data_IF_966236724698
#
_entry.id   IF_966236724698
#
_cell.length_a   1.000
_cell.length_b   1.000
_cell.length_c   1.000
_cell.angle_alpha   90.00
_cell.angle_beta   90.00
_cell.angle_gamma   90.00
#
_symmetry.space_group_name_H-M   'P 1'
#
loop_
_entity.id
_entity.type
_entity.pdbx_description
1 polymer ?
#
# COMPACT_ATOMS: atom_id res chain seq x y z
N UNK A 1 3.27 -11.36 -5.07
CA UNK A 1 1.76 -11.20 -5.07
C UNK A 1 1.49 -10.91 -3.93
N UNK A 2 1.06 -9.91 -3.34
CA UNK A 2 0.66 -9.52 -1.98
C UNK A 2 -0.54 -10.57 -1.39
N UNK A 3 -0.50 -11.10 -0.58
CA UNK A 3 -1.49 -11.84 0.28
C UNK A 3 -2.55 -10.59 1.17
N UNK A 4 -3.12 -11.00 1.11
CA UNK A 4 -4.30 -10.10 1.51
C UNK A 4 -5.54 -10.43 2.35
N UNK A 5 -6.10 -10.02 3.06
CA UNK A 5 -6.59 -10.56 4.39
C UNK A 5 -7.87 -9.58 4.92
N UNK A 6 -8.91 -10.07 5.24
CA UNK A 6 -10.47 -9.91 5.88
C UNK A 6 -10.48 -9.72 7.15
N UNK A 7 -10.38 -8.69 7.83
CA UNK A 7 -10.78 -8.46 8.98
C UNK A 7 -12.39 -8.04 9.24
N UNK A 8 -12.93 -8.57 10.33
CA UNK A 8 -14.71 -8.05 11.20
C UNK A 8 -14.12 -7.05 11.88
N UNK A 9 -13.93 -5.64 12.20
CA UNK A 9 -13.81 -4.87 13.05
C UNK A 9 -15.19 -4.56 13.71
N UNK A 10 -15.03 -4.91 14.75
CA UNK A 10 -16.46 -3.81 16.25
C UNK A 10 -15.81 -2.77 16.06
N UNK A 11 -16.66 -1.55 15.65
CA UNK A 11 -16.18 -0.36 16.62
C UNK A 11 -17.93 0.17 16.98
N UNK A 12 -18.26 0.45 17.76
CA UNK A 12 -19.08 1.26 18.83
C UNK A 12 -20.40 0.68 18.17
N UNK A 13 -20.78 -1.06 18.17
CA UNK A 13 -21.85 -1.68 17.54
C UNK A 13 -22.09 -1.44 15.85
N UNK A 14 -20.70 -1.00 15.23
CA UNK A 14 -20.99 -1.44 13.23
C UNK A 14 -19.72 -2.49 13.59
N UNK A 15 -20.21 -3.37 12.37
CA UNK A 15 -19.17 -3.89 11.54
C UNK A 15 -18.58 -3.45 10.52
N UNK A 16 -17.36 -3.32 10.55
CA UNK A 16 -16.53 -3.04 9.64
C UNK A 16 -15.82 -4.06 8.84
N UNK A 17 -15.52 -3.85 7.89
CA UNK A 17 -14.90 -5.22 7.16
C UNK A 17 -13.43 -4.54 6.32
N UNK A 18 -12.35 -4.91 7.02
CA UNK A 18 -11.21 -4.46 6.83
C UNK A 18 -10.30 -4.96 5.72
N UNK A 19 -9.36 -4.82 4.57
CA UNK A 19 -8.86 -5.60 3.58
C UNK A 19 -7.17 -5.14 3.85
N UNK A 20 -6.59 -6.10 4.89
CA UNK A 20 -4.91 -5.87 5.10
C UNK A 20 -3.70 -6.74 4.44
N UNK A 21 -2.92 -5.73 4.64
CA UNK A 21 -1.22 -7.13 4.24
C UNK A 21 -0.86 -7.92 5.21
N UNK A 22 -1.39 -7.92 6.69
CA UNK A 22 -1.23 -8.05 7.96
C UNK A 22 -1.62 -9.53 8.05
N UNK A 23 -1.47 -10.99 8.04
CA UNK A 23 -2.11 -12.39 8.69
C UNK A 23 -2.13 -12.16 9.73
N UNK A 24 -3.33 -13.25 10.37
CA UNK A 24 -4.38 -12.92 11.73
C UNK A 24 -3.25 -13.19 12.77
N UNK A 25 -2.22 -14.43 12.67
CA UNK A 25 -1.14 -14.24 13.57
C UNK A 25 -0.29 -13.33 14.04
N UNK A 26 -0.07 -12.35 13.09
CA UNK A 26 0.61 -11.06 13.20
C UNK A 26 -0.38 -9.86 13.66
N UNK A 27 -1.92 -9.66 13.22
CA UNK A 27 -2.82 -9.26 13.77
C UNK A 27 -2.86 -9.40 15.19
N UNK A 28 -3.05 -10.97 15.92
CA UNK A 28 -3.62 -11.15 16.69
C UNK A 28 -2.18 -10.69 18.16
N UNK A 29 -1.13 -11.00 17.65
CA UNK A 29 -0.18 -10.64 18.30
C UNK A 29 0.29 -9.25 18.67
N UNK A 30 0.19 -8.36 17.70
CA UNK A 30 0.62 -7.00 17.28
C UNK A 30 0.21 -6.09 17.09
N UNK A 31 -1.25 -6.22 17.48
CA UNK A 31 -2.51 -5.62 16.69
C UNK A 31 -2.39 -5.32 14.97
N UNK A 32 -3.54 -4.40 14.70
CA UNK A 32 -3.76 -4.23 13.32
C UNK A 32 -3.16 -2.58 12.83
N UNK A 33 -1.64 -2.02 12.88
CA UNK A 33 -1.80 -0.97 12.24
C UNK A 33 -2.84 -0.08 11.00
N UNK A 34 -2.85 0.89 10.99
CA UNK A 34 -3.52 1.74 9.93
C UNK A 34 -2.91 1.41 8.61
N UNK A 35 -1.61 1.74 8.69
CA UNK A 35 -0.63 1.45 7.73
C UNK A 35 -0.50 -0.20 6.91
N UNK A 36 -1.15 -0.93 7.67
CA UNK A 36 -1.63 -2.35 7.12
C UNK A 36 -2.62 -2.59 6.50
N UNK A 37 -3.52 -1.52 6.15
CA UNK A 37 -4.90 -1.83 6.05
C UNK A 37 -5.20 -1.20 4.58
N UNK A 38 -5.40 -1.63 3.47
CA UNK A 38 -5.45 -0.89 2.43
C UNK A 38 -6.90 -0.32 2.32
N UNK A 39 -8.08 -0.69 3.04
CA UNK A 39 -9.18 0.13 2.32
C UNK A 39 -10.07 -0.65 3.40
N UNK A 40 -11.33 -0.17 3.66
CA UNK A 40 -12.39 -0.47 4.52
C UNK A 40 -13.14 -0.90 3.49
N UNK A 41 -14.10 -2.40 3.09
CA UNK A 41 -14.96 -3.28 2.49
C UNK A 41 -16.48 -2.85 3.08
N UNK A 42 -17.25 -2.83 2.64
CA UNK A 42 -18.61 -2.75 2.91
C UNK A 42 -19.58 -4.24 3.25
N UNK A 43 -19.08 -4.81 4.90
CA UNK A 43 -19.74 -6.61 4.83
C UNK A 43 -21.05 -6.74 4.56
N UNK A 44 -21.67 -5.72 4.35
CA UNK A 44 -22.87 -6.34 3.55
C UNK A 44 -23.21 -6.20 2.02
N UNK A 45 -22.20 -6.18 1.31
CA UNK A 45 -22.11 -7.11 0.44
C UNK A 45 -21.26 -8.49 0.27
N UNK A 46 -22.01 -9.16 -0.63
CA UNK A 46 -20.87 -11.18 -0.75
C UNK A 46 -19.72 -10.37 -1.44
N UNK A 47 -19.61 -9.90 -2.21
CA UNK A 47 -18.48 -9.94 -3.31
C UNK A 47 -17.78 -8.32 -2.92
N UNK A 48 -16.28 -8.37 -2.70
CA UNK A 48 -15.68 -6.99 -2.68
C UNK A 48 -15.53 -6.54 -4.27
N UNK A 49 -16.13 -5.80 -4.23
CA UNK A 49 -16.90 -4.55 -5.26
C UNK A 49 -15.97 -3.42 -5.13
N UNK A 50 -15.69 -2.78 -5.76
CA UNK A 50 -14.88 -0.88 -6.45
C UNK A 50 -15.94 -0.25 -5.43
N UNK A 51 -17.38 -0.64 -5.69
CA UNK A 51 -18.02 0.96 -4.89
C UNK A 51 -18.71 0.21 -3.31
N UNK A 52 -18.19 -0.86 -3.28
CA UNK A 52 -18.15 -0.90 -1.35
C UNK A 52 -17.04 -0.80 -1.06
N UNK A 53 -16.10 -0.43 -1.30
CA UNK A 53 -13.94 -0.32 -0.95
C UNK A 53 -14.37 1.17 -1.04
N UNK A 54 -13.45 1.49 0.13
CA UNK A 54 -13.37 2.77 0.59
C UNK A 54 -11.48 2.64 0.77
N UNK A 55 -10.82 3.50 0.27
CA UNK A 55 -9.32 3.08 0.21
C UNK A 55 -8.74 4.43 1.91
N UNK A 56 -7.84 3.67 2.32
CA UNK A 56 -7.40 4.33 3.65
C UNK A 56 -5.79 5.20 3.14
N UNK A 57 -6.20 6.14 3.40
CA UNK A 57 -5.63 7.43 3.57
C UNK A 57 -4.08 6.80 4.19
N UNK A 58 -4.03 6.37 5.41
CA UNK A 58 -2.56 5.76 6.16
C UNK A 58 -1.75 5.02 4.66
N UNK A 59 -2.29 3.84 4.15
CA UNK A 59 -1.99 3.21 3.26
C UNK A 59 -1.44 4.02 2.25
N UNK A 60 -2.26 4.63 1.61
CA UNK A 60 -1.67 5.55 0.45
C UNK A 60 -0.53 6.37 0.69
N UNK A 61 -0.26 7.24 1.89
CA UNK A 61 0.90 7.89 2.60
C UNK A 61 1.95 6.71 2.59
N UNK A 62 2.23 5.70 3.22
CA UNK A 62 3.10 4.55 3.15
C UNK A 62 3.04 4.17 1.63
N UNK A 63 2.39 3.69 0.90
CA UNK A 63 3.06 3.33 -0.15
C UNK A 63 3.41 4.39 -1.18
N UNK A 64 3.32 5.39 -1.19
CA UNK A 64 4.22 6.76 -1.85
C UNK A 64 5.39 6.85 -0.81
N UNK A 65 5.44 7.03 -0.01
CA UNK A 65 7.12 7.10 0.75
C UNK A 65 7.76 5.66 0.52
N UNK A 66 7.29 4.51 0.08
CA UNK A 66 7.85 3.46 -0.49
C UNK A 66 8.25 3.69 -1.78
N UNK A 67 7.74 4.08 -2.80
CA UNK A 67 7.55 4.80 -4.06
C UNK A 67 8.68 5.52 -4.44
N UNK A 68 8.54 6.72 -3.58
CA UNK A 68 9.53 7.78 -4.14
C UNK A 68 11.00 7.36 -3.26
N UNK A 69 10.65 6.05 -2.16
CA UNK A 69 12.30 5.75 -2.16
C UNK A 69 13.24 4.68 -2.43
N UNK A 70 12.19 4.09 -3.42
CA UNK A 70 12.26 2.99 -4.03
C UNK A 70 12.40 2.72 -5.57
N UNK A 71 11.50 3.21 -5.77
CA UNK A 71 11.10 3.52 -7.43
C UNK A 71 12.11 3.64 -8.20
N UNK A 72 12.84 4.88 -7.89
CA UNK A 72 13.77 5.09 -8.80
C UNK A 72 15.02 4.50 -9.20
N UNK A 73 15.35 3.65 -8.31
CA UNK A 73 16.77 2.55 -8.32
C UNK A 73 15.62 1.45 -9.03
N UNK A 74 14.65 1.02 -9.42
CA UNK A 74 13.76 0.02 -10.18
C UNK A 74 14.35 -0.16 -11.42
N UNK A 75 14.89 -1.27 -11.74
CA UNK A 75 15.42 -1.92 -13.22
C UNK A 75 14.74 -1.58 -14.38
N UNK A 76 13.32 -1.57 -13.77
CA UNK A 76 12.05 -1.00 -15.13
C UNK A 76 12.28 0.25 -15.15
N UNK A 77 12.01 1.26 -14.00
CA UNK A 77 12.45 2.68 -14.31
C UNK A 77 13.62 2.96 -15.12
N UNK A 78 14.96 2.25 -14.82
CA UNK A 78 15.88 3.01 -15.09
C UNK A 78 15.67 2.79 -16.62
N UNK A 79 15.31 1.40 -17.03
CA UNK A 79 15.33 1.19 -18.98
C UNK A 79 14.44 2.27 -19.35
N UNK A 80 13.54 2.67 -18.38
CA UNK A 80 12.87 3.89 -19.04
C UNK A 80 12.70 5.11 -19.29
N UNK A 81 13.48 5.28 -18.22
CA UNK A 81 14.23 6.67 -17.86
C UNK A 81 15.85 6.55 -19.08
N UNK A 82 16.18 5.72 -18.99
CA UNK A 82 17.35 5.62 -20.57
C UNK A 82 16.81 6.18 -22.02
N UNK A 83 15.40 5.67 -22.10
CA UNK A 83 14.31 6.96 -23.05
C UNK A 83 13.77 7.72 -22.83
N UNK A 84 14.20 8.50 -21.69
CA UNK A 84 13.48 10.02 -21.43
C UNK A 84 14.44 10.48 -21.46
N UNK A 85 14.35 11.92 -21.87
CA UNK A 85 15.60 12.91 -21.84
C UNK A 85 14.94 14.01 -21.00
N UNK A 86 13.26 14.69 -21.28
CA UNK A 86 12.33 15.24 -20.17
C UNK A 86 11.39 14.90 -20.19
N UNK A 87 10.56 14.91 -19.43
CA UNK A 87 8.89 14.25 -19.16
C UNK A 87 8.74 13.72 -18.53
N UNK A 88 7.98 12.90 -17.92
CA UNK A 88 7.67 12.43 -16.91
C UNK A 88 7.42 10.47 -17.00
N UNK A 89 7.97 9.81 -15.66
CA UNK A 89 8.40 8.15 -15.64
C UNK A 89 7.33 7.86 -14.70
N UNK A 90 5.95 7.13 -15.07
CA UNK A 90 4.64 6.81 -14.64
C UNK A 90 5.65 5.16 -14.02
N UNK A 91 5.09 5.39 -12.54
CA UNK A 91 5.07 4.32 -11.81
C UNK A 91 3.31 3.67 -12.02
N UNK A 92 3.58 2.60 -12.69
CA UNK A 92 2.61 1.82 -12.80
C UNK A 92 1.89 0.34 -12.07
N UNK A 93 0.55 0.09 -11.83
CA UNK A 93 0.08 -0.83 -11.19
C UNK A 93 0.54 -2.08 -11.66
N UNK A 94 0.88 -3.14 -11.29
CA UNK A 94 1.39 -4.59 -12.68
C UNK A 94 -0.09 -5.34 -12.33
N UNK A 95 -1.70 -4.63 -12.30
CA UNK A 95 -2.49 -5.67 -11.93
C UNK A 95 -2.55 -6.20 -13.92
N UNK A 96 -2.38 -4.92 -14.94
CA UNK A 96 -3.03 -5.09 -16.01
C UNK A 96 -1.55 -5.57 -16.72
N UNK A 97 -0.65 -5.91 -16.98
CA UNK A 97 0.75 -6.22 -17.36
C UNK A 97 0.67 -7.37 -18.40
N UNK A 98 -0.21 -8.54 -18.17
CA UNK A 98 -0.04 -9.10 -19.07
C UNK A 98 -0.99 -8.64 -20.01
N UNK A 99 -1.88 -7.96 -20.67
CA UNK A 99 -2.38 -7.48 -21.76
C UNK A 99 -2.04 -7.07 -22.83
N UNK A 100 -0.88 -6.79 -22.85
CA UNK A 100 0.23 -5.36 -24.24
C UNK A 100 -0.86 -4.20 -24.03
N UNK A 101 -1.59 -3.66 -23.61
CA UNK A 101 -1.90 -2.37 -23.60
C UNK A 101 -1.70 -1.46 -22.67
N UNK A 102 -1.55 0.07 -22.88
CA UNK A 102 -1.67 1.01 -21.64
C UNK A 102 -2.18 0.71 -21.30
N UNK A 103 -2.05 0.74 -19.83
CA UNK A 103 -2.77 0.90 -18.52
C UNK A 103 -3.94 1.96 -17.74
N UNK A 104 -4.94 1.79 -17.97
CA UNK A 104 -6.08 2.41 -17.55
C UNK A 104 -5.24 3.82 -16.90
N UNK A 105 -5.80 4.58 -16.49
CA UNK A 105 -5.63 6.01 -15.72
C UNK A 105 -5.15 5.96 -14.00
N UNK A 106 -6.38 5.05 -13.41
CA UNK A 106 -6.88 4.53 -12.73
C UNK A 106 -5.52 3.61 -11.84
N UNK A 107 -5.02 2.94 -12.51
CA UNK A 107 -4.01 1.84 -12.77
C UNK A 107 -2.23 2.61 -12.63
N UNK A 108 -2.47 4.00 -12.78
CA UNK A 108 -1.41 5.03 -12.62
C UNK A 108 -1.33 5.50 -11.65
N UNK A 109 -0.28 4.96 -10.51
CA UNK A 109 0.10 5.15 -9.12
C UNK A 109 0.56 6.63 -8.82
N UNK A 110 1.22 6.93 -9.93
CA UNK A 110 2.05 8.43 -9.86
C UNK A 110 2.89 8.50 -11.31
N UNK A 111 3.53 9.36 -10.80
CA UNK A 111 4.61 9.70 -11.73
C UNK A 111 6.11 10.81 -10.98
N UNK A 112 6.97 10.47 -11.84
CA UNK A 112 8.24 11.33 -11.27
C UNK A 112 8.62 12.37 -13.11
N UNK A 113 8.67 13.35 -12.34
CA UNK A 113 9.44 14.41 -13.35
C UNK A 113 11.31 14.03 -13.79
N UNK A 114 11.48 13.98 -15.68
CA UNK A 114 12.73 13.77 -15.91
C UNK A 114 13.21 15.03 -16.24
N UNK A 115 14.33 15.46 -16.19
CA UNK A 115 15.26 16.59 -16.97
C UNK A 115 16.61 16.19 -16.86
N UNK A 116 16.99 16.35 -18.77
CA UNK A 116 18.23 15.87 -18.60
C UNK A 116 18.60 14.40 -18.52
N UNK A 117 17.45 13.19 -18.43
CA UNK A 117 17.71 12.08 -18.46
C UNK A 117 17.90 11.76 -16.85
N UNK A 118 17.54 12.61 -16.23
CA UNK A 118 17.41 11.99 -14.95
C UNK A 118 16.27 12.87 -14.16
N UNK A 119 16.09 11.67 -13.03
CA UNK A 119 14.86 12.07 -12.15
C UNK A 119 14.88 13.36 -11.41
N UNK A 120 14.32 14.12 -11.30
CA UNK A 120 14.06 15.73 -10.68
C UNK A 120 14.04 15.78 -9.15
N UNK A 121 14.94 15.38 -8.18
CA UNK A 121 14.70 15.24 -7.11
C UNK A 121 12.74 15.72 -6.44
N UNK A 122 12.62 15.13 -5.59
CA UNK A 122 11.18 15.88 -4.86
C UNK A 122 10.15 15.90 -5.64
N UNK A 123 10.45 15.22 -7.41
CA UNK A 123 9.26 15.77 -7.95
C UNK A 123 7.89 14.41 -8.56
N UNK A 124 8.34 13.53 -7.33
CA UNK A 124 6.93 12.94 -7.37
C UNK A 124 5.89 13.33 -7.20
N UNK A 125 4.79 12.67 -8.12
CA UNK A 125 3.32 13.30 -8.00
C UNK A 125 2.27 12.19 -7.88
N UNK A 126 1.80 12.12 -7.03
CA UNK A 126 0.47 11.27 -6.96
C UNK A 126 -0.64 11.04 -7.48
N UNK A 127 -1.24 9.79 -8.47
CA UNK A 127 -2.23 10.28 -8.84
C UNK A 127 -3.24 10.43 -8.30
N UNK A 128 -4.26 11.47 -8.18
CA UNK A 128 -5.24 11.65 -7.26
C UNK A 128 -6.39 10.75 -8.16
N UNK A 129 -6.36 9.92 -9.31
CA UNK A 129 -7.33 8.47 -9.75
C UNK A 129 -6.81 7.37 -9.40
N UNK A 130 -5.81 7.15 -9.39
CA UNK A 130 -5.11 5.71 -8.24
C UNK A 130 -6.13 5.24 -7.64
N UNK A 131 -6.31 4.05 -7.77
CA UNK A 131 -7.58 2.65 -7.17
C UNK A 131 -6.52 2.20 -6.87
N UNK A 132 -6.55 1.39 -5.41
CA UNK A 132 -6.38 0.49 -4.91
C UNK A 132 -6.90 -0.97 -5.01
N UNK A 133 -8.22 -0.51 -5.85
CA UNK A 133 -8.72 -1.75 -5.91
C UNK A 133 -10.23 -1.23 -6.80
N UNK A 134 -9.57 -2.18 -8.08
CA UNK A 134 -10.27 -1.83 -9.51
C UNK A 134 -10.66 -2.95 -9.90
N UNK A 135 -11.27 -2.96 -10.86
CA UNK A 135 -12.27 -4.01 -11.72
C UNK A 135 -11.46 -4.97 -12.04
N UNK A 136 -10.07 -4.84 -12.21
CA UNK A 136 -8.86 -6.07 -12.37
C UNK A 136 -7.99 -6.19 -10.98
N UNK A 137 -8.98 -6.05 -10.18
CA UNK A 137 -8.71 -6.70 -8.81
C UNK A 137 -7.81 -5.67 -8.36
N UNK A 138 -7.12 -6.05 -7.00
CA UNK A 138 -6.28 -5.33 -5.83
C UNK A 138 -4.94 -4.67 -6.55
N UNK A 139 -4.42 -4.19 -5.92
CA UNK A 139 -2.58 -3.38 -5.80
C UNK A 139 -2.02 -4.72 -6.30
N UNK A 140 -1.18 -4.45 -7.43
CA UNK A 140 -0.11 -5.53 -7.59
C UNK A 140 1.26 -4.30 -8.17
N UNK A 141 2.47 -4.65 -7.27
CA UNK A 141 3.33 -3.99 -7.55
C UNK A 141 4.29 -4.95 -7.98
N UNK A 142 5.57 -4.37 -8.91
CA UNK A 142 6.79 -4.92 -8.88
C UNK A 142 7.67 -6.09 -7.45
N UNK A 143 8.06 -6.31 -7.86
CA UNK A 143 8.36 -7.51 -6.62
C UNK A 143 9.59 -7.04 -5.57
N UNK A 144 10.28 -6.22 -5.87
CA UNK A 144 11.00 -5.26 -4.97
C UNK A 144 10.44 -4.19 -4.28
N UNK A 145 8.97 -3.58 -5.03
CA UNK A 145 8.64 -2.19 -4.19
C UNK A 145 7.49 -3.28 -3.01
N UNK A 146 7.01 -4.58 -3.79
CA UNK A 146 5.80 -5.34 -2.35
C UNK A 146 6.95 -5.47 -1.49
N UNK A 147 7.90 -6.08 -1.42
CA UNK A 147 9.18 -6.66 -0.68
C UNK A 147 9.40 -5.47 0.23
N UNK A 148 9.65 -4.39 -0.23
CA UNK A 148 9.97 -3.10 0.53
C UNK A 148 8.50 -2.41 1.13
N UNK A 149 7.27 -2.79 0.60
CA UNK A 149 5.99 -2.46 1.03
C UNK A 149 5.82 -3.31 2.33
N UNK A 150 6.20 -4.62 2.28
CA UNK A 150 5.43 -5.55 3.76
C UNK A 150 6.84 -5.42 4.46
N UNK A 151 8.21 -4.90 4.16
CA UNK A 151 9.20 -4.93 5.32
C UNK A 151 8.94 -3.65 5.90
N UNK A 152 8.31 -2.47 5.87
CA UNK A 152 7.83 -1.29 6.58
C UNK A 152 6.60 -1.35 7.20
N UNK A 153 5.61 -2.35 6.77
CA UNK A 153 4.76 -2.60 7.65
C UNK A 153 4.86 -3.29 8.82
N UNK A 154 5.73 -4.53 8.13
CA UNK A 154 6.00 -5.15 9.43
C UNK A 154 7.01 -4.63 10.57
N UNK A 155 7.82 -3.59 10.10
CA UNK A 155 8.62 -2.81 10.40
C UNK A 155 7.51 -1.69 11.79
N UNK A 156 6.50 -1.24 11.34
CA UNK A 156 5.56 -0.35 12.10
C UNK A 156 4.76 -1.71 13.06
N UNK A 157 4.32 -2.63 12.87
CA UNK A 157 3.55 -3.37 13.87
C UNK A 157 4.66 -4.15 14.50
N UNK A 158 5.64 -4.56 14.67
CA UNK A 158 6.80 -4.73 15.79
C UNK A 158 7.20 -3.47 16.98
N UNK A 159 7.23 -2.21 16.18
CA UNK A 159 7.33 -0.68 16.48
C UNK A 159 5.51 -0.72 17.58
N UNK A 160 4.69 -1.08 17.55
CA UNK A 160 3.89 -0.55 18.25
C UNK A 160 3.54 -1.73 19.30
N UNK A 161 3.99 -2.43 19.33
CA UNK A 161 4.60 -3.54 20.74
C UNK A 161 5.31 -2.87 21.96
N UNK A 162 6.18 -1.81 21.23
CA UNK A 162 7.58 -1.24 21.98
C UNK A 162 6.50 0.06 22.94
N UNK A 163 5.75 0.95 22.04
CA UNK A 163 4.93 1.68 22.71
C UNK A 163 3.89 1.37 23.58
N UNK A 164 3.22 0.60 23.63
CA UNK A 164 2.29 -0.77 24.65
C UNK A 164 2.57 -0.89 25.64
N UNK A 165 3.51 -1.01 25.69
CA UNK A 165 4.62 -1.69 27.07
C UNK A 165 4.21 -0.67 28.26
N UNK A 166 2.89 -1.22 29.14
CA UNK A 166 2.91 -0.84 30.37
C UNK A 166 3.94 -1.71 30.87
N UNK A 167 4.71 -1.54 31.43
CA UNK A 167 5.25 -2.64 32.36
C UNK A 167 3.76 -2.87 33.45
N UNK A 168 3.49 -3.53 33.75
CA UNK A 168 2.21 -4.11 34.95
C UNK A 168 3.42 -5.01 35.40
N UNK A 169 3.49 -3.66 36.74
CA UNK A 169 4.29 -4.07 37.81
C UNK A 169 3.47 -4.94 38.73
N UNK A 170 3.34 -6.15 39.08
CA UNK A 170 2.41 -6.56 40.11
C UNK A 170 2.83 -5.81 41.14
N UNK A 171 1.50 -5.51 41.60
CA UNK A 171 1.82 -5.04 43.15
C UNK A 171 0.90 -6.38 43.89
N UNK A 172 1.97 -7.24 44.44
CA UNK A 172 1.01 -8.17 45.82
C UNK A 172 0.91 -7.10 46.51
N UNK A 173 0.49 -7.45 47.51
CA UNK A 173 0.43 -6.68 48.74
C UNK A 173 1.30 -8.31 49.68
N UNK A 174 2.13 -7.52 50.87
CA UNK A 174 1.90 -8.27 51.85
C UNK A 174 1.61 -7.44 52.97
#
# INVERSE_FOLDING_TARGET
MLDLYVYSIKIAGNDLAALSLLPPETVHSHGLPSEAVLGEVNPNQPEMTTGGFTANGAFLDLLSTIIVKHAPDLPSLQKQAAKVDNGAIYVVDHRNINQGKKPPYEDVIGWFTMRDGQFVADSWNNNPQYKLLSNNGPIQLEAILEEKLLEAVRAISNNQDKDNYYPVHPKYPH
#
